data_IF_151598769032
#
_entry.id   IF_151598769032
#
_cell.length_a   1.000
_cell.length_b   1.000
_cell.length_c   1.000
_cell.angle_alpha   90.00
_cell.angle_beta   90.00
_cell.angle_gamma   90.00
#
_symmetry.space_group_name_H-M   'P 1'
#
loop_
_entity.id
_entity.type
_entity.pdbx_description
1 polymer ?
#
# COMPACT_ATOMS: atom_id res chain seq x y z
N UNK A 1 -0.90 4.70 -6.62
CA UNK A 1 0.38 4.87 -6.11
C UNK A 1 1.92 4.28 -6.73
N UNK A 2 1.79 3.33 -7.52
CA UNK A 2 2.72 2.98 -8.89
C UNK A 2 3.16 3.60 -9.72
N UNK A 3 2.10 4.37 -10.04
CA UNK A 3 2.45 5.56 -11.11
C UNK A 3 3.17 6.50 -10.73
N UNK A 4 2.75 7.07 -9.57
CA UNK A 4 2.61 8.64 -9.00
C UNK A 4 4.74 8.11 -8.50
N UNK A 5 4.89 7.19 -7.81
CA UNK A 5 6.02 6.86 -7.98
C UNK A 5 7.03 6.60 -8.69
N UNK A 6 6.57 6.59 -9.79
CA UNK A 6 7.78 6.30 -10.55
C UNK A 6 7.93 4.41 -11.45
N UNK A 7 7.13 3.43 -10.22
CA UNK A 7 7.80 2.11 -10.03
C UNK A 7 6.66 1.21 -10.72
N UNK A 8 5.71 1.42 -11.70
CA UNK A 8 4.75 0.92 -11.93
C UNK A 8 5.37 0.20 -13.71
N UNK A 9 5.36 -1.24 -13.89
CA UNK A 9 5.96 -1.79 -14.96
C UNK A 9 4.27 -1.88 -15.82
N UNK A 10 4.72 -0.80 -16.99
CA UNK A 10 3.17 -0.82 -17.78
C UNK A 10 2.87 -2.35 -18.87
N UNK A 11 4.05 -3.24 -18.71
CA UNK A 11 3.70 -4.56 -19.00
C UNK A 11 2.29 -5.22 -19.44
N UNK A 12 1.95 -6.11 -20.41
CA UNK A 12 0.62 -6.51 -20.64
C UNK A 12 0.72 -8.01 -20.59
N UNK A 13 0.27 -8.92 -19.82
CA UNK A 13 0.06 -10.46 -19.49
C UNK A 13 1.34 -10.78 -18.75
N UNK A 14 1.39 -12.39 -19.08
CA UNK A 14 2.81 -12.79 -18.46
C UNK A 14 2.17 -13.62 -17.42
N UNK A 15 2.70 -14.30 -16.45
CA UNK A 15 2.51 -15.35 -15.48
C UNK A 15 2.16 -13.83 -14.61
N UNK A 16 1.24 -14.66 -13.84
CA UNK A 16 1.00 -14.32 -12.26
C UNK A 16 1.48 -13.75 -11.45
N UNK A 17 1.63 -12.55 -10.62
CA UNK A 17 2.72 -11.77 -9.97
C UNK A 17 2.20 -11.56 -8.65
N UNK A 18 3.15 -11.79 -7.89
CA UNK A 18 2.78 -11.90 -6.18
C UNK A 18 3.29 -10.30 -5.76
N UNK A 19 2.38 -9.54 -5.41
CA UNK A 19 2.45 -8.42 -4.63
C UNK A 19 3.12 -8.48 -3.40
N UNK A 20 3.30 -7.38 -3.04
CA UNK A 20 4.17 -7.42 -1.54
C UNK A 20 2.74 -7.18 -0.52
N UNK A 21 2.08 -8.21 0.25
CA UNK A 21 1.39 -7.80 1.45
C UNK A 21 1.74 -7.95 2.59
N UNK A 22 0.66 -7.31 3.56
CA UNK A 22 0.97 -7.65 5.22
C UNK A 22 1.67 -8.51 5.57
N UNK A 23 2.68 -8.75 6.19
CA UNK A 23 3.73 -9.89 6.96
C UNK A 23 2.71 -10.38 7.76
N UNK A 24 1.70 -9.99 8.04
CA UNK A 24 0.95 -11.26 9.33
C UNK A 24 -0.58 -12.17 8.06
N UNK A 25 -0.57 -11.17 7.45
CA UNK A 25 -1.44 -11.85 6.04
C UNK A 25 -0.51 -13.05 5.45
N UNK A 26 0.56 -12.78 5.32
CA UNK A 26 1.82 -13.13 4.17
C UNK A 26 1.58 -14.78 5.30
N UNK A 27 2.30 -14.40 6.31
CA UNK A 27 2.56 -15.45 7.22
C UNK A 27 1.60 -16.80 7.77
N UNK A 28 -0.05 -16.08 7.48
CA UNK A 28 -1.11 -16.96 8.18
C UNK A 28 -1.05 -18.42 7.92
N UNK A 29 -1.38 -19.06 8.73
CA UNK A 29 -1.26 -20.19 8.61
C UNK A 29 -2.54 -20.82 7.18
N UNK A 30 -2.54 -21.70 6.57
CA UNK A 30 -3.26 -21.77 5.34
C UNK A 30 -3.47 -23.22 5.35
N UNK A 31 -4.51 -24.00 5.83
CA UNK A 31 -4.65 -25.56 5.18
C UNK A 31 -5.20 -25.76 4.19
N UNK A 32 -4.18 -26.46 3.54
CA UNK A 32 -4.92 -26.67 1.81
C UNK A 32 -4.83 -28.59 1.56
N UNK A 33 -5.77 -29.28 1.57
CA UNK A 33 -5.80 -30.79 1.67
C UNK A 33 -4.82 -31.39 2.25
N UNK A 34 -5.62 -30.78 4.01
CA UNK A 34 -4.56 -31.92 4.64
C UNK A 34 -3.10 -31.32 5.14
N UNK A 35 -2.63 -30.27 3.90
CA UNK A 35 -0.95 -29.41 4.18
C UNK A 35 -1.49 -28.41 4.47
N UNK A 36 -0.21 -27.48 4.96
CA UNK A 36 0.01 -26.49 5.71
C UNK A 36 0.55 -25.65 3.88
N UNK A 37 -0.63 -24.91 3.16
CA UNK A 37 0.27 -24.00 2.12
C UNK A 37 1.23 -23.56 2.61
N UNK A 38 2.36 -23.02 1.67
CA UNK A 38 3.68 -22.10 2.04
C UNK A 38 3.09 -20.91 2.05
N UNK A 39 4.10 -20.22 3.02
CA UNK A 39 3.92 -18.86 3.39
C UNK A 39 3.71 -18.12 1.91
N UNK A 40 2.95 -16.81 1.91
CA UNK A 40 3.00 -15.82 0.87
C UNK A 40 4.43 -15.51 0.71
N UNK A 41 5.10 -15.80 0.04
CA UNK A 41 6.40 -15.28 -1.06
C UNK A 41 5.99 -13.97 -2.35
N UNK A 42 6.69 -12.73 -1.98
CA UNK A 42 6.37 -11.78 -3.16
C UNK A 42 7.12 -12.00 -4.02
N UNK A 43 7.23 -11.63 -5.66
CA UNK A 43 7.91 -12.12 -6.42
C UNK A 43 9.19 -11.23 -6.26
N UNK A 44 10.38 -11.77 -6.26
CA UNK A 44 11.58 -11.46 -6.19
C UNK A 44 12.25 -9.71 -6.56
N UNK A 45 12.08 -9.76 -8.31
CA UNK A 45 12.40 -8.40 -8.11
C UNK A 45 11.05 -7.00 -8.43
N UNK A 46 11.33 -5.89 -8.41
CA UNK A 46 10.70 -4.95 -7.86
C UNK A 46 9.77 -4.92 -9.27
N UNK A 47 10.38 -4.99 -10.27
CA UNK A 47 9.94 -4.93 -11.39
C UNK A 47 8.72 -5.74 -12.21
N UNK A 48 8.39 -7.16 -11.36
CA UNK A 48 7.91 -8.27 -11.21
C UNK A 48 6.82 -7.70 -10.91
N UNK A 49 6.59 -7.41 -9.57
CA UNK A 49 5.95 -7.46 -8.76
C UNK A 49 4.94 -6.07 -8.79
N UNK A 50 5.60 -4.86 -9.27
CA UNK A 50 5.47 -3.57 -9.33
C UNK A 50 4.24 -3.45 -10.47
N UNK A 51 3.25 -4.27 -11.19
CA UNK A 51 2.43 -4.17 -12.04
C UNK A 51 0.91 -4.23 -11.77
N UNK A 52 -0.03 -3.44 -12.83
CA UNK A 52 -1.32 -3.51 -12.97
C UNK A 52 -1.77 -4.69 -11.82
N UNK A 53 -2.72 -4.40 -10.87
CA UNK A 53 -3.36 -5.20 -9.69
C UNK A 53 -4.45 -6.49 -11.13
N UNK A 54 -4.42 -6.25 -12.13
CA UNK A 54 -5.50 -7.53 -12.95
C UNK A 54 -4.28 -9.04 -12.90
N UNK A 55 -3.09 -8.15 -13.01
CA UNK A 55 -1.75 -9.58 -12.79
C UNK A 55 -1.60 -9.83 -12.22
N UNK A 56 -2.27 -9.25 -10.88
CA UNK A 56 -1.59 -10.15 -9.31
C UNK A 56 -2.19 -11.44 -9.00
N UNK A 57 -1.28 -12.49 -8.89
CA UNK A 57 -2.47 -13.48 -8.38
C UNK A 57 -2.99 -13.55 -7.06
N UNK A 58 -3.95 -14.47 -7.73
CA UNK A 58 -5.20 -14.31 -6.95
C UNK A 58 -5.75 -15.65 -6.36
N UNK A 59 -5.57 -15.66 -5.03
CA UNK A 59 -5.80 -17.12 -4.56
C UNK A 59 -7.36 -17.19 -3.46
N UNK A 60 -7.81 -17.72 -3.49
CA UNK A 60 -9.73 -18.09 -3.10
C UNK A 60 -9.23 -17.96 -0.91
N UNK A 61 -7.70 -18.34 -0.28
CA UNK A 61 -7.92 -18.44 0.87
C UNK A 61 -6.97 -17.83 0.99
N UNK A 62 -5.98 -16.66 0.24
CA UNK A 62 -5.37 -15.65 1.03
C UNK A 62 -5.71 -14.26 -0.29
N UNK A 63 -6.38 -13.34 0.13
CA UNK A 63 -6.35 -11.71 -0.32
C UNK A 63 -5.26 -11.42 -0.02
N UNK A 64 -5.04 -9.92 -1.14
CA UNK A 64 -4.48 -9.15 -0.11
C UNK A 64 -5.54 -8.13 0.47
N UNK A 65 -4.92 -7.69 1.60
CA UNK A 65 -5.76 -7.28 2.51
C UNK A 65 -6.46 -5.83 2.24
N UNK A 66 -4.98 -5.00 1.71
CA UNK A 66 -5.27 -3.81 0.86
C UNK A 66 -6.39 -3.92 -0.19
N UNK A 67 -6.28 -4.70 -1.11
CA UNK A 67 -7.49 -4.90 -1.66
C UNK A 67 -8.45 -5.27 -1.65
N UNK A 68 -9.08 -5.94 -0.22
CA UNK A 68 -10.19 -6.20 -0.03
C UNK A 68 -10.67 -5.13 1.24
N UNK A 69 -9.97 -4.07 1.57
CA UNK A 69 -10.75 -3.01 2.03
C UNK A 69 -10.80 -2.30 1.20
N UNK A 70 -10.42 -2.23 0.25
CA UNK A 70 -11.05 -1.40 -1.18
C UNK A 70 -12.17 -2.01 -1.43
N UNK A 71 -12.65 -2.97 -1.08
CA UNK A 71 -13.92 -3.58 -1.70
C UNK A 71 -13.75 -4.37 -3.03
N UNK A 72 -12.08 -5.14 -2.95
CA UNK A 72 -12.33 -5.93 -3.96
C UNK A 72 -13.26 -6.99 -4.31
N UNK A 73 -13.66 -7.31 -5.53
CA UNK A 73 -14.81 -8.56 -5.79
C UNK A 73 -14.49 -9.62 -5.17
N UNK A 74 -15.34 -10.72 -4.01
CA UNK A 74 -14.78 -11.74 -3.79
C UNK A 74 -14.90 -13.13 -4.85
N UNK A 75 -13.69 -13.63 -4.63
CA UNK A 75 -13.58 -14.51 -5.86
C UNK A 75 -14.59 -15.84 -5.66
N UNK A 76 -15.50 -15.92 -4.93
CA UNK A 76 -16.45 -17.10 -4.35
C UNK A 76 -17.82 -16.79 -5.31
N UNK A 77 -17.65 -14.97 -5.58
CA UNK A 77 -19.24 -14.91 -5.57
C UNK A 77 -19.16 -14.20 -7.13
N UNK A 78 -20.50 -14.16 -7.92
CA UNK A 78 -19.89 -13.35 -9.07
C UNK A 78 -20.76 -12.13 -8.48
N UNK A 79 -19.61 -10.84 -9.23
CA UNK A 79 -20.16 -9.51 -8.66
C UNK A 79 -20.09 -8.55 -10.16
N UNK A 80 -21.69 -8.37 -10.11
CA UNK A 80 -22.27 -7.36 -11.20
C UNK A 80 -21.85 -5.58 -10.92
N UNK A 81 -21.90 -5.67 -9.91
CA UNK A 81 -20.86 -4.06 -9.46
C UNK A 81 -19.99 -4.35 -8.13
N UNK A 82 -18.94 -3.33 -8.28
CA UNK A 82 -18.52 -3.29 -7.30
C UNK A 82 -18.83 -2.09 -6.51
N UNK A 83 -19.26 -2.18 -4.99
CA UNK A 83 -19.60 -1.37 -4.13
C UNK A 83 -18.45 -0.76 -3.98
N UNK A 84 -18.79 0.40 -3.30
CA UNK A 84 -17.69 2.10 -3.65
C UNK A 84 -18.43 2.49 -2.20
N UNK A 85 -17.40 2.16 -1.23
CA UNK A 85 -17.97 2.83 -0.05
C UNK A 85 -16.41 3.21 0.62
N UNK A 86 -16.75 4.65 1.74
CA UNK A 86 -15.91 5.27 2.23
C UNK A 86 -16.38 4.75 3.61
N UNK A 87 -15.23 4.33 4.15
CA UNK A 87 -15.15 3.76 5.50
C UNK A 87 -13.80 3.95 5.90
N UNK A 88 -14.48 4.10 7.50
CA UNK A 88 -12.72 4.44 8.42
C UNK A 88 -11.51 3.69 7.99
N UNK A 89 -11.29 2.30 8.13
CA UNK A 89 -10.62 1.47 7.52
C UNK A 89 -9.77 1.79 6.41
N UNK A 90 -10.08 2.30 5.43
CA UNK A 90 -9.60 2.88 4.13
C UNK A 90 -8.65 3.85 4.51
N UNK A 91 -9.24 4.91 5.20
CA UNK A 91 -8.24 5.85 5.23
C UNK A 91 -6.84 5.22 6.14
N UNK A 92 -6.90 4.48 7.44
CA UNK A 92 -5.96 4.04 7.65
C UNK A 92 -5.37 3.28 7.27
N UNK A 93 -5.78 2.44 6.20
CA UNK A 93 -5.17 1.69 5.26
C UNK A 93 -3.96 2.31 4.46
N UNK A 94 -4.35 3.52 3.95
CA UNK A 94 -3.92 4.42 3.23
C UNK A 94 -2.84 4.95 4.23
N UNK A 95 -2.89 5.80 5.39
CA UNK A 95 -2.42 6.60 6.39
C UNK A 95 -0.70 5.41 6.92
N UNK A 96 -1.26 4.23 7.14
CA UNK A 96 -0.35 3.66 8.16
C UNK A 96 0.17 2.24 7.54
N UNK A 97 -0.17 1.77 6.26
CA UNK A 97 0.25 0.99 5.49
C UNK A 97 1.30 0.97 4.83
N UNK A 98 2.13 -0.22 5.07
CA UNK A 98 3.98 -0.35 4.61
C UNK A 98 4.04 -0.40 3.15
N UNK A 99 2.86 -0.47 2.44
CA UNK A 99 2.98 -0.51 1.06
C UNK A 99 2.62 1.01 0.59
N UNK A 100 1.82 2.25 1.23
CA UNK A 100 1.64 3.35 0.76
C UNK A 100 3.34 4.24 1.15
N UNK A 101 3.90 3.88 3.28
CA UNK A 101 4.97 4.19 3.13
C UNK A 101 6.01 4.07 1.99
N UNK A 102 6.34 2.66 1.65
CA UNK A 102 7.22 2.58 0.81
C UNK A 102 7.11 2.91 -0.89
N UNK A 103 5.74 3.29 -1.14
CA UNK A 103 5.90 4.21 -2.39
C UNK A 103 5.89 5.77 -2.26
N UNK A 104 5.74 6.37 -0.87
CA UNK A 104 6.00 7.70 -0.75
C UNK A 104 7.58 8.15 -0.80
N UNK A 105 8.09 6.72 -0.06
CA UNK A 105 9.79 7.42 0.05
C UNK A 105 10.33 6.77 -1.66
N UNK A 106 9.80 6.38 -2.50
CA UNK A 106 10.07 5.98 -3.99
C UNK A 106 9.93 7.28 -4.63
N UNK A 107 8.50 8.07 -3.90
CA UNK A 107 8.36 9.28 -5.02
C UNK A 107 9.34 10.19 -4.26
N UNK A 108 9.71 10.38 -2.96
CA UNK A 108 10.65 11.02 -2.23
C UNK A 108 12.37 11.59 -3.06
N UNK A 109 12.07 9.80 -3.45
CA UNK A 109 13.71 9.67 -3.23
C UNK A 109 13.77 10.20 -5.52
N UNK A 110 12.34 9.97 -5.52
CA UNK A 110 12.12 10.47 -7.20
C UNK A 110 12.41 12.63 -7.35
N UNK A 111 11.59 12.99 -6.79
CA UNK A 111 11.59 14.31 -6.44
C UNK A 111 12.99 15.29 -5.77
N UNK A 112 14.20 14.32 -5.16
CA UNK A 112 15.37 14.96 -4.41
C UNK A 112 15.95 15.00 -5.65
N UNK A 113 16.20 15.09 -7.05
CA UNK A 113 16.98 15.26 -7.91
C UNK A 113 16.34 16.30 -8.41
N UNK A 114 15.43 17.37 -8.00
CA UNK A 114 15.39 18.81 -8.66
C UNK A 114 15.64 19.88 -7.87
N UNK A 115 15.92 20.76 -8.38
CA UNK A 115 16.93 21.66 -8.31
C UNK A 115 16.81 22.60 -7.05
N UNK A 116 15.37 22.76 -6.35
CA UNK A 116 14.78 23.49 -5.46
C UNK A 116 13.91 22.62 -4.27
N UNK A 117 13.54 22.74 -3.01
CA UNK A 117 12.61 22.66 -2.43
C UNK A 117 10.97 23.04 -2.97
N UNK A 118 11.29 23.58 -2.98
CA UNK A 118 10.11 24.62 -4.19
C UNK A 118 9.86 23.78 -5.27
N UNK A 119 11.03 23.19 -6.04
CA UNK A 119 10.65 22.36 -7.54
C UNK A 119 10.00 21.22 -7.27
N UNK A 120 10.95 20.55 -5.90
CA UNK A 120 10.32 19.26 -5.37
C UNK A 120 8.81 18.81 -4.73
N UNK A 121 8.57 19.95 -4.34
CA UNK A 121 6.84 20.18 -3.57
C UNK A 121 6.17 20.41 -5.03
N UNK A 122 6.74 21.14 -6.00
CA UNK A 122 5.56 21.47 -6.97
C UNK A 122 5.10 20.20 -7.65
N UNK A 123 6.52 19.38 -8.53
CA UNK A 123 6.57 17.76 -8.50
C UNK A 123 5.71 16.99 -7.68
N UNK A 124 6.14 16.60 -6.48
CA UNK A 124 5.15 15.96 -6.08
C UNK A 124 3.52 16.22 -6.03
N UNK A 125 3.21 17.98 -6.24
CA UNK A 125 1.83 18.10 -6.14
C UNK A 125 1.43 17.26 -7.41
N UNK A 126 2.26 18.20 -8.66
CA UNK A 126 1.65 17.35 -9.87
C UNK A 126 1.67 15.74 -9.93
N UNK A 127 2.39 15.29 -9.73
CA UNK A 127 2.32 13.72 -9.31
C UNK A 127 1.12 13.17 -8.40
N UNK A 128 0.73 14.01 -7.46
CA UNK A 128 0.18 13.21 -6.61
C UNK A 128 -1.41 13.89 -6.75
N UNK A 129 -1.47 14.91 -7.25
CA UNK A 129 -2.80 15.91 -7.10
C UNK A 129 -3.18 16.20 -8.86
N UNK A 130 -2.54 15.98 -9.24
CA UNK A 130 -2.42 16.28 -10.90
C UNK A 130 -2.74 18.12 -11.13
N UNK A 131 -1.97 18.83 -10.27
CA UNK A 131 -1.99 20.27 -10.09
C UNK A 131 -0.71 20.68 -9.57
N UNK A 132 -0.36 21.72 -9.42
CA UNK A 132 0.44 22.57 -9.14
C UNK A 132 0.17 22.70 -7.66
N UNK A 133 1.01 22.97 -6.57
CA UNK A 133 0.67 23.47 -5.38
C UNK A 133 0.75 24.95 -5.42
N UNK A 134 -0.38 25.27 -4.51
CA UNK A 134 -0.84 26.81 -4.43
C UNK A 134 0.33 27.26 -3.27
N UNK A 135 0.79 28.82 -3.10
CA UNK A 135 1.36 29.78 -2.21
C UNK A 135 1.62 28.89 -0.89
N UNK A 136 0.31 29.21 -0.54
CA UNK A 136 0.23 28.29 0.87
C UNK A 136 0.68 27.37 1.32
N UNK A 137 0.03 26.50 -0.26
CA UNK A 137 0.60 24.86 0.41
C UNK A 137 2.06 24.59 0.25
N UNK A 138 2.38 25.68 -0.77
CA UNK A 138 4.22 24.92 -0.95
C UNK A 138 4.62 25.49 -0.24
N UNK A 139 4.60 26.84 0.83
CA UNK A 139 5.30 27.38 2.04
C UNK A 139 5.02 26.30 3.19
N UNK A 140 3.50 26.16 3.43
CA UNK A 140 3.22 24.77 3.96
C UNK A 140 4.39 23.67 4.65
N UNK A 141 4.26 22.91 3.07
CA UNK A 141 4.98 21.90 2.97
C UNK A 141 6.71 22.15 3.11
N UNK A 142 7.09 23.02 2.45
CA UNK A 142 8.53 22.94 3.02
C UNK A 142 8.44 23.71 4.21
N UNK A 143 8.08 24.01 4.99
CA UNK A 143 7.93 24.57 6.56
C UNK A 143 7.94 23.11 7.38
N UNK A 144 7.07 22.35 6.87
CA UNK A 144 6.77 20.74 7.23
C UNK A 144 7.57 20.01 7.18
N UNK A 145 8.26 19.88 6.14
CA UNK A 145 9.64 19.33 5.73
C UNK A 145 11.01 19.57 6.39
N UNK A 146 11.01 20.96 6.75
CA UNK A 146 12.53 21.44 7.50
C UNK A 146 12.34 20.94 8.66
N UNK A 147 11.30 21.21 9.46
CA UNK A 147 10.80 20.69 10.77
C UNK A 147 10.82 19.24 10.94
N UNK A 148 10.67 18.12 9.96
CA UNK A 148 10.47 17.16 9.77
C UNK A 148 12.20 16.60 9.69
N UNK A 149 13.11 17.27 8.70
CA UNK A 149 14.38 16.99 8.84
C UNK A 149 14.89 17.05 10.10
N UNK A 150 14.88 18.17 10.48
CA UNK A 150 15.59 18.62 11.97
C UNK A 150 14.74 17.75 13.20
N UNK A 151 14.03 16.74 13.38
CA UNK A 151 13.63 16.36 14.08
C UNK A 151 13.78 14.79 13.71
N UNK A 152 14.19 14.46 12.92
CA UNK A 152 14.77 13.00 12.06
C UNK A 152 16.42 13.11 12.23
N UNK A 153 17.43 14.42 12.09
CA UNK A 153 18.75 14.37 12.19
C UNK A 153 18.61 13.49 14.15
N UNK A 154 17.79 13.76 14.91
CA UNK A 154 18.50 13.21 16.21
C UNK A 154 17.39 12.04 16.51
N UNK A 155 17.00 11.51 15.66
CA UNK A 155 16.21 9.94 15.85
C UNK A 155 17.26 9.03 14.40
N UNK A 156 17.33 8.10 16.12
CA UNK A 156 17.61 7.14 15.44
C UNK A 156 16.29 5.86 14.77
N UNK A 157 16.27 5.68 13.71
CA UNK A 157 15.04 4.46 13.43
C UNK A 157 15.49 3.41 13.49
N UNK A 158 14.79 2.19 13.80
CA UNK A 158 14.95 0.98 14.04
C UNK A 158 14.88 0.29 12.68
N UNK A 159 16.14 -0.45 12.13
CA UNK A 159 15.77 -1.46 11.13
C UNK A 159 15.08 -2.40 11.48
N UNK A 160 13.45 -2.48 10.80
CA UNK A 160 13.17 -3.95 10.86
C UNK A 160 13.50 -5.36 10.12
N UNK A 161 13.40 -6.01 10.83
CA UNK A 161 13.58 -7.57 10.75
C UNK A 161 12.92 -8.36 10.79
N UNK A 162 13.05 -8.72 9.04
CA UNK A 162 12.14 -9.47 8.55
C UNK A 162 12.48 -11.49 8.98
N UNK A 163 11.44 -12.22 9.80
CA UNK A 163 11.80 -13.34 9.99
C UNK A 163 12.29 -14.28 8.73
N UNK A 164 13.68 -15.17 8.69
CA UNK A 164 13.92 -16.01 7.38
C UNK A 164 13.08 -17.64 8.26
N UNK A 165 12.66 -17.43 8.95
CA UNK A 165 11.89 -19.13 9.55
C UNK A 165 10.24 -18.83 10.31
N UNK A 166 9.24 -19.08 10.06
CA UNK A 166 8.40 -19.21 10.99
C UNK A 166 8.26 -20.58 11.25
N UNK A 167 7.60 -20.56 13.10
CA UNK A 167 7.63 -21.59 13.72
C UNK A 167 6.28 -22.13 13.25
N UNK A 168 5.44 -23.42 12.71
CA UNK A 168 4.34 -23.40 12.82
C UNK A 168 3.71 -24.62 14.05
N UNK A 169 2.70 -24.18 14.57
CA UNK A 169 1.84 -25.35 14.85
C UNK A 169 0.81 -26.24 14.80
N UNK A 170 0.65 -27.23 14.09
CA UNK A 170 -0.35 -27.90 13.80
C UNK A 170 -0.56 -29.35 14.77
N UNK A 171 -1.77 -29.82 14.20
CA UNK A 171 -2.75 -30.84 15.21
C UNK A 171 -2.74 -32.21 14.02
N UNK A 172 -2.20 -33.05 14.78
CA UNK A 172 -1.85 -34.56 13.76
C UNK A 172 -3.51 -35.01 13.72
N UNK A 173 -3.69 -35.70 12.31
CA UNK A 173 -5.11 -35.43 12.58
C UNK A 173 -5.62 -36.72 12.56
N UNK A 174 -4.64 -37.86 13.08
CA UNK A 174 -5.05 -39.37 13.77
C UNK A 174 -5.49 -39.17 14.81
N UNK A 175 -4.23 -38.70 15.52
CA UNK A 175 -3.71 -38.55 17.17
C UNK A 175 -4.22 -37.69 17.96
N UNK A 176 -4.58 -36.74 16.73
CA UNK A 176 -4.84 -35.01 17.52
C UNK A 176 -3.50 -34.49 18.55
N UNK A 177 -2.24 -35.03 18.38
CA UNK A 177 -1.49 -34.71 18.88
C UNK A 177 -0.47 -33.42 18.51
N UNK A 178 -0.46 -32.59 19.04
CA UNK A 178 0.31 -31.05 18.21
C UNK A 178 1.30 -31.31 18.33
N UNK A 179 2.36 -30.87 17.01
CA UNK A 179 3.69 -30.88 16.61
C UNK A 179 3.77 -29.30 16.50
N UNK A 180 5.26 -28.98 16.63
CA UNK A 180 5.77 -28.13 15.70
C UNK A 180 6.64 -28.72 14.48
N UNK A 181 7.01 -27.28 13.54
CA UNK A 181 7.64 -27.16 12.54
C UNK A 181 8.48 -25.91 12.03
N UNK A 182 9.70 -25.83 11.52
CA UNK A 182 10.16 -24.89 10.85
C UNK A 182 9.64 -24.65 10.07
N UNK A 183 9.13 -23.93 9.35
CA UNK A 183 9.32 -23.32 7.37
C UNK A 183 9.94 -22.10 7.54
N UNK A 184 11.33 -22.56 6.90
CA UNK A 184 12.29 -21.78 6.31
C UNK A 184 11.44 -20.51 5.25
N UNK A 185 11.60 -19.14 5.11
CA UNK A 185 10.80 -18.61 4.23
C UNK A 185 11.82 -18.27 2.96
N UNK A 186 11.44 -18.41 2.12
CA UNK A 186 11.95 -18.12 0.51
C UNK A 186 12.85 -16.67 0.72
N UNK A 187 13.86 -16.73 -0.11
CA UNK A 187 15.00 -15.49 -0.26
C UNK A 187 13.99 -14.34 -0.36
N UNK A 188 13.33 -14.32 -1.71
CA UNK A 188 12.74 -12.71 -1.90
C UNK A 188 11.86 -11.99 -1.18
N UNK A 189 12.01 -12.52 0.40
CA UNK A 189 11.26 -11.66 1.73
C UNK A 189 12.94 -10.85 1.96
N UNK A 190 13.95 -11.32 1.57
CA UNK A 190 15.31 -10.52 1.91
C UNK A 190 15.92 -9.45 0.49
N UNK A 191 15.72 -10.05 -0.11
CA UNK A 191 16.22 -8.81 -1.20
C UNK A 191 15.56 -7.04 -1.27
N UNK A 192 13.98 -7.53 -0.88
CA UNK A 192 13.35 -6.22 -0.89
C UNK A 192 14.18 -5.23 -0.48
N UNK A 193 14.62 -5.59 0.82
CA UNK A 193 14.67 -4.39 1.77
C UNK A 193 16.26 -3.71 1.75
N UNK A 194 17.50 -4.67 1.16
CA UNK A 194 18.61 -3.51 1.21
C UNK A 194 18.71 -2.53 0.17
N UNK A 195 17.97 -2.78 -1.03
CA UNK A 195 17.63 -1.09 -1.18
C UNK A 195 16.86 0.43 -0.75
N UNK A 196 15.92 -0.47 -0.23
CA UNK A 196 15.11 0.48 0.56
C UNK A 196 15.68 1.58 1.67
N UNK A 197 16.11 0.65 2.51
CA UNK A 197 16.87 0.92 3.80
C UNK A 197 17.71 2.26 3.19
N UNK A 198 18.49 2.02 2.59
CA UNK A 198 19.48 3.14 2.45
C UNK A 198 19.02 4.08 1.34
N UNK A 199 17.47 3.98 0.80
CA UNK A 199 17.26 5.09 -0.56
C UNK A 199 16.55 5.85 1.20
N UNK A 200 15.66 5.33 2.34
CA UNK A 200 14.73 6.29 3.12
C UNK A 200 16.21 6.68 3.82
N UNK A 201 17.13 6.32 4.13
CA UNK A 201 17.93 6.76 5.02
C UNK A 201 18.92 8.40 3.88
N UNK A 202 19.36 7.79 3.07
CA UNK A 202 19.55 9.52 1.89
C UNK A 202 18.32 10.54 1.76
N UNK A 203 17.04 9.96 1.51
CA UNK A 203 16.19 10.96 1.25
C UNK A 203 15.71 11.37 2.62
N UNK A 204 16.22 10.73 4.02
CA UNK A 204 15.94 11.47 4.92
C UNK A 204 17.50 12.60 5.65
N UNK A 205 17.89 12.13 5.08
CA UNK A 205 19.57 12.93 5.44
C UNK A 205 20.05 13.72 4.71
N UNK A 206 19.16 14.04 3.51
CA UNK A 206 20.20 14.82 2.47
C UNK A 206 21.22 14.66 1.85
N UNK A 207 21.82 13.28 1.67
CA UNK A 207 22.88 13.05 1.54
C UNK A 207 24.09 12.71 2.34
N UNK A 208 24.15 11.26 2.86
CA UNK A 208 25.39 10.81 2.41
C UNK A 208 25.97 9.20 3.58
N UNK A 209 26.09 8.65 3.00
CA UNK A 209 26.16 7.36 3.66
C UNK A 209 27.45 7.38 4.60
N UNK A 210 27.59 6.67 5.95
CA UNK A 210 28.06 5.50 5.64
C UNK A 210 27.34 4.72 7.39
N UNK A 211 27.16 3.45 7.53
CA UNK A 211 27.57 2.76 9.01
C UNK A 211 26.83 2.72 9.99
N UNK A 212 26.17 1.95 10.38
CA UNK A 212 25.93 0.95 11.68
C UNK A 212 25.48 1.71 12.86
N UNK A 213 24.54 1.61 13.57
CA UNK A 213 24.29 0.94 14.91
C UNK A 213 23.01 1.29 14.97
N UNK A 214 22.11 -0.79 15.08
CA UNK A 214 21.01 -0.67 16.39
C UNK A 214 19.85 0.84 16.98
N UNK A 215 18.95 0.66 16.61
CA UNK A 215 17.76 0.21 18.23
C UNK A 215 16.49 1.24 17.85
N UNK A 216 15.56 1.19 18.17
CA UNK A 216 14.08 1.15 18.10
C UNK A 216 13.26 1.81 18.44
N UNK A 217 12.02 1.89 17.62
CA UNK A 217 10.78 2.74 17.56
C UNK A 217 10.61 3.49 16.67
N UNK A 218 9.43 3.80 15.43
CA UNK A 218 9.07 4.24 14.39
C UNK A 218 7.76 5.59 15.23
N UNK A 219 8.14 6.85 14.35
CA UNK A 219 7.08 7.98 14.85
C UNK A 219 7.09 8.27 13.72
N UNK A 220 6.74 8.77 12.77
CA UNK A 220 6.94 9.38 11.35
C UNK A 220 5.82 9.97 10.24
N UNK A 221 4.76 10.53 10.12
CA UNK A 221 4.47 11.26 9.33
C UNK A 221 3.80 12.72 9.34
N UNK A 222 4.12 12.98 8.06
CA UNK A 222 2.78 13.45 7.41
C UNK A 222 2.97 14.10 6.09
N UNK A 223 2.80 13.50 4.44
CA UNK A 223 2.73 14.12 3.69
C UNK A 223 1.36 14.46 2.94
N UNK A 224 0.16 13.53 4.01
CA UNK A 224 -0.87 13.42 4.03
C UNK A 224 -2.19 14.09 4.57
N UNK A 225 -0.95 15.23 5.96
CA UNK A 225 -2.03 16.23 6.59
C UNK A 225 -2.46 17.13 5.74
N UNK A 226 -2.14 17.76 5.02
CA UNK A 226 -2.36 19.01 4.14
C UNK A 226 -3.89 18.85 2.99
N UNK A 227 -4.66 17.91 3.76
CA UNK A 227 -6.27 18.47 3.57
C UNK A 227 -6.76 19.71 4.22
N UNK A 228 -7.33 20.51 3.14
CA UNK A 228 -7.53 21.51 3.78
C UNK A 228 -9.24 21.52 4.29
N UNK A 229 -9.35 21.51 5.39
CA UNK A 229 -10.44 22.33 6.43
C UNK A 229 -11.60 21.62 4.76
N UNK A 230 -12.19 20.81 4.92
CA UNK A 230 -13.34 20.92 3.49
C UNK A 230 -14.80 22.40 4.39
N UNK A 231 -14.28 22.76 3.41
CA UNK A 231 -15.50 24.11 3.07
C UNK A 231 -16.46 23.43 3.68
N UNK A 232 -17.27 24.11 4.77
CA UNK A 232 -18.70 23.72 5.23
C UNK A 232 -19.71 23.76 4.36
N UNK A 233 -19.87 22.04 4.41
CA UNK A 233 -20.80 21.74 3.48
C UNK A 233 -21.87 22.32 4.39
N UNK A 234 -22.38 23.08 3.85
CA UNK A 234 -24.18 23.45 4.12
C UNK A 234 -25.54 22.78 4.01
N UNK A 235 -25.32 21.78 4.89
CA UNK A 235 -26.66 21.10 5.09
C UNK A 235 -27.76 21.42 4.92
N UNK A 236 -28.62 21.24 3.94
CA UNK A 236 -29.47 21.46 3.36
C UNK A 236 -30.67 20.32 3.96
N UNK A 237 -31.76 20.95 4.46
CA UNK A 237 -32.46 19.69 5.08
C UNK A 237 -33.50 19.19 3.82
N UNK A 238 -33.61 18.24 4.11
CA UNK A 238 -34.52 17.03 3.42
C UNK A 238 -35.54 17.53 3.36
N UNK A 239 -36.40 18.49 2.77
CA UNK A 239 -37.72 18.37 2.55
C UNK A 239 -39.07 17.39 1.37
N UNK A 240 -39.64 16.94 2.36
CA UNK A 240 -40.75 15.71 1.83
C UNK A 240 -41.40 16.67 0.72
N UNK A 241 -41.80 15.62 -0.48
CA UNK A 241 -43.07 15.36 -1.08
C UNK A 241 -42.54 16.50 -2.57
N UNK A 242 -42.76 15.14 -3.38
CA UNK A 242 -43.91 15.17 -4.36
C UNK A 242 -43.47 13.92 -5.61
N UNK A 243 -44.55 13.04 -5.38
CA UNK A 243 -44.64 12.05 -6.43
C UNK A 243 -44.73 12.79 -7.85
N UNK A 244 -44.46 12.24 -9.26
CA UNK A 244 -45.03 12.21 -10.29
C UNK A 244 -44.41 11.79 -11.41
N UNK A 245 -44.79 10.60 -12.36
CA UNK A 245 -45.13 10.72 -12.93
C UNK A 245 -44.30 9.80 -13.92
N UNK A 246 -43.91 8.61 -14.72
CA UNK A 246 -43.81 7.97 -16.43
C UNK A 246 -42.15 7.87 -16.38
N UNK A 247 -42.29 7.41 -17.60
CA UNK A 247 -42.95 5.07 -17.35
C UNK A 247 -41.81 4.39 -17.90
N UNK A 248 -42.40 2.92 -17.41
CA UNK A 248 -41.09 1.62 -17.96
C UNK A 248 -42.58 1.39 -19.50
N UNK A 249 -41.43 1.08 -20.25
CA UNK A 249 -41.77 0.29 -21.57
C UNK A 249 -40.74 0.33 -22.44
N UNK A 250 -40.54 -1.08 -22.63
CA UNK A 250 -39.96 -1.47 -24.54
C UNK A 250 -38.24 -1.93 -24.49
N UNK A 251 -37.89 -3.16 -24.09
CA UNK A 251 -38.13 -4.33 -25.07
C UNK A 251 -37.39 -4.42 -26.39
N UNK A 252 -36.22 -4.41 -26.78
CA UNK A 252 -35.85 -5.48 -27.70
C UNK A 252 -34.56 -5.69 -27.94
N UNK A 253 -33.91 -6.82 -27.32
CA UNK A 253 -33.70 -8.36 -28.35
C UNK A 253 -32.22 -7.81 -29.17
N UNK A 254 -31.22 -7.96 -29.39
CA UNK A 254 -30.37 -8.59 -30.12
C UNK A 254 -29.36 -9.83 -29.54
N UNK A 255 -29.89 -10.88 -30.00
CA UNK A 255 -28.42 -12.21 -30.15
C UNK A 255 -27.92 -12.06 -31.31
N UNK A 256 -26.60 -12.24 -31.46
CA UNK A 256 -25.93 -12.92 -31.68
C UNK A 256 -24.83 -14.03 -31.01
#
# INVERSE_FOLDING_TARGET
>A
MLHVSGELNPAAGGVPVRPEINLEAALQPRQVMGTLAAAWTPSPLPQDRHRRSIYALKLRGLRDPFCEVFNEPNLDLSCERREASTIVPQVFSLFNGQATYDRAVALAVLVLREASEEAAVQAIYRRAFGRGATADEAAAAIAHWRRMTARHEKLTLAKTIRPLEVVREAVEENSGTKFTFREPLDEPFQIIEGKRDMAVQAAMTGLRLPCSRQLHEMDLLPVFQLVPSARKAQVRPLDRLQADRFPIEAMRCFHI
#
